data_IF_154942621487
#
_entry.id   IF_154942621487
#
_cell.length_a   1.000
_cell.length_b   1.000
_cell.length_c   1.000
_cell.angle_alpha   90.00
_cell.angle_beta   90.00
_cell.angle_gamma   90.00
#
_symmetry.space_group_name_H-M   'P 1'
#
loop_
_entity.id
_entity.type
_entity.pdbx_description
1 polymer ?
#
# COMPACT_ATOMS: atom_id res chain seq x y z
N UNK A 1 -23.60 32.47 -45.02
CA UNK A 1 -23.59 32.81 -43.87
C UNK A 1 -24.08 31.43 -43.00
N UNK A 2 -23.95 31.14 -41.65
CA UNK A 2 -23.17 30.17 -41.16
C UNK A 2 -25.19 29.70 -40.25
N UNK A 3 -25.43 28.31 -40.66
CA UNK A 3 -26.36 27.63 -39.76
C UNK A 3 -26.13 27.06 -38.86
N UNK A 4 -27.55 27.44 -38.02
CA UNK A 4 -27.09 26.80 -36.68
C UNK A 4 -27.51 25.31 -36.76
N UNK A 5 -26.56 24.64 -36.13
CA UNK A 5 -26.13 22.98 -36.06
C UNK A 5 -26.98 22.92 -34.36
N UNK A 6 -28.01 22.20 -34.39
CA UNK A 6 -28.40 21.51 -33.11
C UNK A 6 -27.46 20.27 -33.75
N UNK A 7 -26.89 20.09 -32.31
CA UNK A 7 -25.99 18.44 -31.75
C UNK A 7 -26.47 17.79 -30.44
N UNK A 8 -27.33 16.96 -30.45
CA UNK A 8 -28.29 15.99 -29.85
C UNK A 8 -26.79 14.99 -29.54
N UNK A 9 -26.12 15.02 -28.84
CA UNK A 9 -25.06 14.52 -28.04
C UNK A 9 -26.48 13.45 -27.12
N UNK A 10 -26.31 12.49 -27.55
CA UNK A 10 -26.93 10.91 -26.99
C UNK A 10 -25.80 11.01 -25.87
N UNK A 11 -27.02 10.91 -24.71
CA UNK A 11 -26.69 9.77 -23.36
C UNK A 11 -26.39 8.55 -23.70
N UNK A 12 -25.02 7.62 -24.80
CA UNK A 12 -24.97 6.25 -24.35
C UNK A 12 -24.69 6.07 -22.70
N UNK A 13 -25.75 5.18 -22.41
CA UNK A 13 -26.13 4.87 -20.64
C UNK A 13 -25.58 3.68 -21.56
N UNK A 14 -24.47 3.52 -21.54
CA UNK A 14 -23.63 2.22 -20.76
C UNK A 14 -24.42 1.27 -19.79
N UNK A 15 -25.66 0.50 -19.57
CA UNK A 15 -25.97 -1.04 -19.05
C UNK A 15 -25.03 -1.83 -19.65
N UNK A 16 -23.89 -1.80 -19.05
CA UNK A 16 -23.40 -3.32 -18.59
C UNK A 16 -24.14 -4.33 -17.78
N UNK A 17 -25.17 -4.58 -18.15
CA UNK A 17 -25.79 -5.77 -17.43
C UNK A 17 -25.19 -7.14 -18.02
N UNK A 18 -24.54 -8.12 -17.00
CA UNK A 18 -24.51 -9.26 -17.06
C UNK A 18 -23.83 -10.53 -18.02
N UNK A 19 -23.25 -11.42 -18.63
CA UNK A 19 -22.79 -12.81 -18.42
C UNK A 19 -21.81 -13.17 -18.88
N UNK A 20 -21.19 -13.91 -17.75
CA UNK A 20 -21.79 -15.21 -17.04
C UNK A 20 -20.45 -15.55 -16.03
N UNK A 21 -21.11 -15.20 -14.77
CA UNK A 21 -21.36 -17.07 -14.40
C UNK A 21 -21.74 -16.72 -13.04
N UNK A 22 -22.95 -16.05 -12.48
CA UNK A 22 -23.46 -15.94 -11.24
C UNK A 22 -24.56 -16.90 -11.00
N UNK A 23 -23.92 -18.20 -11.01
CA UNK A 23 -24.77 -19.25 -10.49
C UNK A 23 -23.76 -19.02 -9.12
N UNK A 24 -25.14 -18.73 -8.61
CA UNK A 24 -25.05 -19.05 -6.86
C UNK A 24 -23.43 -19.65 -6.26
N UNK A 25 -22.77 -18.20 -5.63
CA UNK A 25 -21.65 -18.91 -5.10
C UNK A 25 -22.18 -17.79 -3.31
N UNK A 26 -23.04 -18.71 -2.87
CA UNK A 26 -23.02 -18.34 -1.64
C UNK A 26 -22.07 -19.66 -0.85
N UNK A 27 -20.75 -19.75 -1.09
CA UNK A 27 -19.83 -20.18 -0.32
C UNK A 27 -19.04 -18.80 0.16
N UNK A 28 -19.39 -18.53 1.35
CA UNK A 28 -17.85 -17.59 1.89
C UNK A 28 -16.43 -18.70 1.43
N UNK A 29 -15.59 -17.52 0.60
CA UNK A 29 -14.51 -18.38 0.27
C UNK A 29 -13.70 -18.77 1.50
N UNK A 30 -13.57 -20.58 1.97
CA UNK A 30 -12.53 -20.74 2.79
C UNK A 30 -11.36 -19.49 3.37
N UNK A 31 -11.82 -19.46 4.45
CA UNK A 31 -10.73 -18.95 4.99
C UNK A 31 -9.43 -20.06 5.42
N UNK A 32 -8.31 -20.01 4.48
CA UNK A 32 -7.20 -20.98 4.75
C UNK A 32 -5.96 -20.26 6.34
N UNK A 33 -5.84 -20.44 7.33
CA UNK A 33 -4.34 -19.94 8.08
C UNK A 33 -3.55 -21.36 8.39
N UNK A 34 -3.44 -22.23 7.82
CA UNK A 34 -2.71 -23.32 7.39
C UNK A 34 -1.62 -22.61 7.21
N UNK A 35 -0.76 -22.82 7.49
CA UNK A 35 0.70 -22.18 7.30
C UNK A 35 1.94 -22.76 6.28
N UNK A 36 1.29 -24.26 5.79
CA UNK A 36 1.87 -25.38 4.83
C UNK A 36 1.25 -24.93 3.60
N UNK A 37 -0.47 -24.62 3.84
CA UNK A 37 -1.65 -24.33 2.77
C UNK A 37 -0.98 -23.37 2.17
N UNK A 38 -1.20 -22.36 2.97
CA UNK A 38 -0.68 -20.41 2.56
C UNK A 38 0.81 -20.71 1.59
N UNK A 39 2.01 -21.07 2.00
CA UNK A 39 3.04 -21.48 1.57
C UNK A 39 2.86 -21.86 0.10
N UNK A 40 2.35 -23.64 -0.05
CA UNK A 40 2.10 -23.74 -1.12
C UNK A 40 1.39 -22.80 -1.95
N UNK A 41 0.76 -21.68 -1.64
CA UNK A 41 -0.15 -21.38 -2.36
C UNK A 41 0.85 -20.12 -2.98
N UNK A 42 1.63 -19.89 -2.24
CA UNK A 42 2.61 -18.72 -2.38
C UNK A 42 3.85 -18.77 -2.94
N UNK A 43 4.49 -19.63 -3.23
CA UNK A 43 5.14 -20.35 -4.33
C UNK A 43 4.91 -20.16 -6.27
N UNK A 44 3.70 -20.05 -6.21
CA UNK A 44 3.39 -19.63 -7.54
C UNK A 44 3.32 -18.34 -7.66
N UNK A 45 3.89 -17.14 -6.72
CA UNK A 45 3.79 -15.84 -6.54
C UNK A 45 4.95 -15.18 -6.34
N UNK A 46 6.19 -16.29 -6.81
CA UNK A 46 7.51 -15.80 -5.97
C UNK A 46 8.19 -14.65 -7.35
N UNK A 47 8.58 -13.45 -6.33
CA UNK A 47 9.03 -12.39 -7.18
C UNK A 47 9.13 -11.22 -6.12
N UNK A 48 9.67 -10.29 -6.61
CA UNK A 48 9.89 -8.91 -5.79
C UNK A 48 9.39 -7.89 -6.54
N UNK A 49 8.18 -7.25 -5.82
CA UNK A 49 7.25 -6.30 -5.94
C UNK A 49 7.32 -5.10 -5.39
N UNK A 50 7.28 -4.15 -6.55
CA UNK A 50 8.04 -2.60 -6.31
C UNK A 50 6.52 -1.48 -6.93
N UNK A 51 6.68 -0.64 -6.29
CA UNK A 51 6.03 0.66 -6.52
C UNK A 51 6.46 1.50 -7.50
N UNK A 52 6.63 1.81 -8.47
CA UNK A 52 6.94 3.04 -9.31
C UNK A 52 6.95 4.45 -8.85
N UNK A 53 7.31 5.40 -7.88
CA UNK A 53 7.21 6.70 -7.92
C UNK A 53 8.09 7.73 -8.65
N UNK A 54 6.36 8.34 -9.68
CA UNK A 54 7.53 9.18 -10.72
C UNK A 54 7.47 10.76 -9.83
N UNK A 55 8.29 11.58 -10.85
CA UNK A 55 8.38 12.74 -10.10
C UNK A 55 9.13 13.81 -11.08
N UNK A 56 8.82 14.99 -11.20
CA UNK A 56 9.51 15.73 -12.42
C UNK A 56 10.95 15.30 -12.85
N UNK A 57 11.59 15.34 -12.19
CA UNK A 57 12.93 15.25 -12.67
C UNK A 57 13.30 13.50 -12.65
N UNK A 58 12.65 12.65 -12.63
CA UNK A 58 13.11 11.02 -13.03
C UNK A 58 12.23 10.17 -11.92
N UNK A 59 12.35 8.65 -11.74
CA UNK A 59 11.85 7.87 -10.86
C UNK A 59 11.98 7.07 -9.94
N UNK A 60 11.74 6.81 -8.70
CA UNK A 60 12.38 5.56 -8.16
C UNK A 60 11.31 4.60 -7.84
N UNK A 61 11.99 3.17 -7.47
CA UNK A 61 10.79 1.95 -7.16
C UNK A 61 11.29 1.91 -5.55
N UNK A 62 10.17 1.57 -4.79
CA UNK A 62 10.26 0.76 -3.86
C UNK A 62 9.70 -0.76 -3.76
N UNK A 63 10.49 -1.45 -3.18
CA UNK A 63 10.17 -2.77 -3.44
C UNK A 63 8.97 -2.74 -1.91
N UNK A 64 7.70 -3.26 -2.13
CA UNK A 64 7.00 -3.73 -0.91
C UNK A 64 6.79 -4.54 -0.56
N UNK A 65 7.01 -5.50 -1.43
CA UNK A 65 6.54 -6.74 -0.82
C UNK A 65 8.06 -7.93 -1.80
N UNK A 66 7.58 -8.89 -1.04
CA UNK A 66 8.98 -10.08 -1.60
C UNK A 66 8.48 -11.73 -1.15
N UNK A 67 7.92 -12.26 -2.28
CA UNK A 67 7.60 -13.79 -2.62
C UNK A 67 8.46 -14.52 -2.51
N UNK A 68 9.16 -15.52 -2.14
CA UNK A 68 10.40 -15.73 -2.07
C UNK A 68 9.87 -17.48 -1.42
N UNK A 69 10.05 -18.89 -1.84
CA UNK A 69 10.06 -20.30 -1.35
C UNK A 69 8.78 -20.23 -0.54
N UNK A 70 7.49 -19.51 -0.89
CA UNK A 70 6.27 -19.73 -0.23
C UNK A 70 6.18 -19.10 1.26
N UNK A 71 7.05 -17.90 1.38
CA UNK A 71 7.24 -17.05 2.29
C UNK A 71 6.80 -15.58 1.78
N UNK A 72 5.91 -14.67 2.26
CA UNK A 72 5.49 -13.19 2.45
C UNK A 72 6.42 -12.59 3.25
N UNK A 73 7.68 -11.34 2.53
CA UNK A 73 8.46 -10.43 3.16
C UNK A 73 7.59 -9.29 3.01
N UNK A 74 7.86 -8.13 3.88
CA UNK A 74 7.32 -6.89 3.75
C UNK A 74 9.19 -5.98 3.20
N UNK A 75 8.70 -5.55 2.33
CA UNK A 75 9.99 -4.36 1.48
C UNK A 75 10.98 -5.56 1.18
N UNK A 76 12.06 -4.96 2.41
CA UNK A 76 13.66 -5.67 2.35
C UNK A 76 13.96 -6.50 3.44
N UNK A 77 12.49 -6.45 3.87
CA UNK A 77 13.01 -6.97 5.73
C UNK A 77 13.22 -8.48 5.07
N UNK A 78 14.36 -9.46 6.28
CA UNK A 78 14.44 -10.47 6.28
C UNK A 78 13.80 -11.62 7.14
N UNK A 79 12.61 -11.40 8.13
CA UNK A 79 12.19 -12.06 8.72
C UNK A 79 10.82 -12.20 7.64
N UNK A 80 10.10 -13.22 7.68
CA UNK A 80 8.60 -13.37 6.86
C UNK A 80 7.67 -13.04 7.54
N UNK A 81 6.25 -12.80 7.25
CA UNK A 81 5.14 -12.75 7.59
C UNK A 81 4.34 -14.01 8.34
N UNK A 82 4.58 -14.03 9.52
CA UNK A 82 3.90 -15.14 9.86
C UNK A 82 2.45 -15.27 10.31
N UNK A 83 1.78 -14.54 10.33
CA UNK A 83 0.40 -14.57 10.72
C UNK A 83 -0.49 -13.87 9.13
N UNK A 84 -0.79 -14.87 8.58
CA UNK A 84 -1.47 -15.05 7.14
C UNK A 84 -2.75 -15.46 7.49
N UNK A 85 -3.92 -15.23 6.60
CA UNK A 85 -5.11 -15.48 6.33
C UNK A 85 -5.22 -15.65 5.04
N UNK A 86 -5.39 -16.69 3.96
CA UNK A 86 -5.89 -16.56 3.04
C UNK A 86 -7.18 -16.68 2.30
N UNK A 87 -7.63 -15.52 1.66
CA UNK A 87 -9.07 -15.94 1.52
C UNK A 87 -8.92 -15.93 -0.55
N UNK A 88 -9.40 -17.07 -1.15
CA UNK A 88 -9.26 -17.28 -2.85
C UNK A 88 -8.27 -16.53 -2.88
N UNK A 89 -7.97 -15.59 -3.40
CA UNK A 89 -6.29 -14.77 -3.94
C UNK A 89 -5.90 -13.70 -3.11
N UNK A 90 -6.74 -13.34 -1.94
CA UNK A 90 -6.31 -12.01 -1.12
C UNK A 90 -5.56 -12.75 0.27
N UNK A 91 -4.57 -12.28 -0.08
CA UNK A 91 -4.12 -12.46 1.63
C UNK A 91 -3.99 -11.11 2.57
N UNK A 92 -4.32 -11.68 3.88
CA UNK A 92 -4.94 -10.42 5.10
C UNK A 92 -3.54 -10.68 6.09
N UNK A 93 -2.97 -9.69 6.37
CA UNK A 93 -1.91 -9.54 7.29
C UNK A 93 -2.35 -8.92 8.48
N UNK A 94 -1.95 -8.75 10.11
CA UNK A 94 -2.15 -8.17 10.62
C UNK A 94 -0.33 -7.43 10.52
N UNK A 95 -0.43 -6.25 10.48
CA UNK A 95 0.76 -5.65 10.97
C UNK A 95 0.96 -4.70 11.90
N UNK A 96 1.30 -4.74 13.23
CA UNK A 96 1.77 -4.21 14.54
C UNK A 96 1.74 -2.67 13.69
N UNK A 97 0.79 -1.95 14.11
CA UNK A 97 0.23 -0.60 13.82
C UNK A 97 1.47 0.41 13.87
N UNK A 98 2.97 0.43 14.21
CA UNK A 98 3.97 1.30 14.65
C UNK A 98 5.22 1.10 13.90
N UNK A 99 5.85 0.24 13.00
CA UNK A 99 6.43 -0.22 12.14
C UNK A 99 6.29 0.57 11.04
N UNK A 100 6.73 1.62 10.50
CA UNK A 100 6.49 2.33 9.75
C UNK A 100 6.78 1.28 8.44
N UNK A 101 5.96 1.14 7.57
CA UNK A 101 6.29 0.67 6.06
C UNK A 101 7.22 1.56 5.68
N UNK A 102 8.51 1.27 5.70
CA UNK A 102 9.19 2.33 5.24
C UNK A 102 9.43 3.19 4.24
N UNK A 103 9.85 4.51 4.76
CA UNK A 103 9.31 5.90 4.43
C UNK A 103 8.51 6.16 3.28
N UNK A 104 7.42 5.13 2.83
CA UNK A 104 6.85 5.80 1.55
C UNK A 104 5.25 5.83 1.80
N UNK A 105 4.87 5.09 2.90
CA UNK A 105 3.40 4.92 2.75
C UNK A 105 3.68 5.58 4.76
N UNK A 106 3.22 6.33 4.78
CA UNK A 106 3.08 7.49 6.20
C UNK A 106 1.87 7.19 7.29
N UNK A 107 0.94 5.93 6.32
CA UNK A 107 0.46 5.07 6.84
C UNK A 107 0.20 3.94 8.29
N UNK A 108 -0.30 4.73 9.05
CA UNK A 108 -0.42 3.73 10.10
C UNK A 108 -1.16 2.09 10.08
N UNK A 109 -1.15 1.42 8.75
CA UNK A 109 -2.50 0.41 9.11
C UNK A 109 -1.95 -0.75 9.60
N UNK A 110 -3.10 -1.12 10.17
CA UNK A 110 -3.01 -2.43 11.42
C UNK A 110 -3.15 -3.58 10.78
N UNK A 111 -3.89 -3.74 9.10
CA UNK A 111 -4.07 -4.75 8.68
C UNK A 111 -4.06 -4.17 7.02
N UNK A 112 -2.97 -5.46 6.17
CA UNK A 112 -2.52 -5.29 4.99
C UNK A 112 -3.30 -6.20 4.31
N UNK A 113 -4.41 -6.44 3.23
CA UNK A 113 -4.82 -6.78 2.02
C UNK A 113 -4.06 -6.93 0.95
N UNK A 114 -3.31 -7.89 0.56
CA UNK A 114 -2.76 -7.97 -0.44
C UNK A 114 -3.36 -9.08 -1.60
N UNK A 115 -3.87 -8.73 -2.70
CA UNK A 115 -4.30 -9.57 -4.07
C UNK A 115 -3.50 -9.93 -5.13
N UNK A 116 -3.29 -11.14 -4.95
CA UNK A 116 -2.42 -11.81 -6.11
C UNK A 116 -2.99 -12.15 -7.15
N UNK A 117 -1.99 -11.81 -8.17
CA UNK A 117 -2.51 -11.77 -9.53
C UNK A 117 -1.35 -12.29 -10.51
N UNK A 118 -1.69 -13.29 -11.54
CA UNK A 118 -0.26 -13.79 -12.27
C UNK A 118 1.03 -12.98 -12.44
N UNK A 119 0.84 -11.50 -12.79
CA UNK A 119 1.99 -10.60 -13.03
C UNK A 119 2.05 -9.45 -12.18
N UNK A 120 1.07 -9.29 -11.21
CA UNK A 120 1.36 -8.39 -10.41
C UNK A 120 0.53 -8.69 -9.35
N UNK A 121 1.07 -7.45 -8.16
CA UNK A 121 -0.08 -7.39 -7.01
C UNK A 121 -0.64 -6.57 -6.93
N UNK A 122 -1.76 -6.11 -6.13
CA UNK A 122 -2.27 -4.84 -5.45
C UNK A 122 -2.84 -5.39 -3.90
N UNK A 123 -2.50 -3.64 -3.52
CA UNK A 123 -2.54 -4.21 -1.92
C UNK A 123 -3.72 -2.88 -1.76
N UNK A 124 -3.98 -2.89 -0.53
CA UNK A 124 -4.96 -2.16 0.31
C UNK A 124 -4.42 -1.85 1.80
N UNK A 125 -4.79 -0.90 2.03
CA UNK A 125 -4.30 -0.88 4.11
C UNK A 125 -5.44 -0.75 4.54
N UNK A 126 -5.88 -1.07 5.98
CA UNK A 126 -6.82 -1.36 6.66
C UNK A 126 -6.42 -0.51 8.36
N UNK A 127 -6.85 0.43 8.83
CA UNK A 127 -6.80 1.08 10.09
C UNK A 127 -7.44 0.65 11.27
N UNK A 128 -7.16 0.36 12.12
CA UNK A 128 -7.54 -0.26 13.70
C UNK A 128 -7.59 0.77 14.52
N UNK A 129 -8.90 1.64 14.38
CA UNK A 129 -9.15 2.92 15.44
C UNK A 129 -9.46 1.97 16.46
N UNK A 130 -8.48 2.42 17.69
CA UNK A 130 -8.55 2.36 19.21
C UNK A 130 -9.64 2.93 19.62
N UNK A 131 -10.82 2.74 20.89
CA UNK A 131 -11.48 3.21 21.31
C UNK A 131 -11.93 3.31 22.78
N UNK A 132 -12.32 4.67 23.00
CA UNK A 132 -12.17 4.82 24.95
C UNK A 132 -13.79 5.01 24.93
N UNK A 133 -14.24 4.94 26.19
CA UNK A 133 -15.81 5.68 26.69
C UNK A 133 -15.75 6.85 25.76
N UNK A 134 -16.72 7.04 25.50
CA UNK A 134 -17.29 8.04 24.98
C UNK A 134 -17.21 9.42 25.77
N UNK A 135 -16.65 10.53 25.45
CA UNK A 135 -16.58 11.88 25.77
C UNK A 135 -16.35 12.34 24.79
N UNK A 136 -17.53 13.94 24.70
CA UNK A 136 -16.92 15.01 24.20
C UNK A 136 -16.01 15.59 24.22
N UNK A 137 -15.10 15.86 23.09
CA UNK A 137 -13.80 16.15 23.50
C UNK A 137 -13.73 17.80 23.81
N UNK A 138 -14.78 18.82 22.93
CA UNK A 138 -15.27 20.14 23.24
C UNK A 138 -16.11 20.63 22.96
N UNK A 139 -16.55 21.59 23.02
CA UNK A 139 -18.34 22.38 22.99
C UNK A 139 -18.14 22.08 20.87
N UNK A 140 -17.19 22.02 20.14
CA UNK A 140 -17.22 22.43 18.75
C UNK A 140 -17.86 21.21 18.23
N UNK A 141 -17.75 20.16 18.94
CA UNK A 141 -18.05 19.00 18.57
C UNK A 141 -19.73 18.61 18.50
N UNK A 142 -20.28 18.82 17.17
CA UNK A 142 -22.11 18.87 17.22
C UNK A 142 -22.18 17.52 16.52
N UNK A 143 -23.51 17.08 16.58
CA UNK A 143 -24.25 16.27 16.26
C UNK A 143 -24.76 16.18 14.82
N UNK A 144 -23.83 15.65 13.82
CA UNK A 144 -24.03 15.55 12.59
C UNK A 144 -25.35 14.50 11.69
N UNK A 145 -25.26 13.35 12.44
CA UNK A 145 -26.32 12.36 11.77
C UNK A 145 -26.70 11.56 13.03
N UNK A 146 -27.78 10.93 13.65
CA UNK A 146 -28.10 10.12 14.21
C UNK A 146 -28.47 8.77 13.58
N UNK A 147 -27.85 7.58 13.78
CA UNK A 147 -28.53 6.29 13.52
C UNK A 147 -28.48 5.83 14.91
N UNK A 148 -29.97 4.96 16.03
CA UNK A 148 -30.26 4.49 16.89
C UNK A 148 -29.29 3.39 17.62
N UNK A 149 -29.04 2.61 16.32
CA UNK A 149 -28.36 1.39 16.30
C UNK A 149 -26.84 1.21 16.32
N UNK A 150 -26.39 2.69 16.51
CA UNK A 150 -24.95 2.59 16.87
C UNK A 150 -24.95 2.96 18.35
N UNK A 151 -26.03 3.43 18.69
CA UNK A 151 -25.42 3.35 20.14
C UNK A 151 -24.90 1.63 20.79
N UNK A 152 -25.15 0.67 20.52
CA UNK A 152 -24.03 -0.47 20.51
C UNK A 152 -22.59 -0.83 20.87
N UNK A 153 -22.22 0.74 19.68
CA UNK A 153 -21.04 0.74 19.38
C UNK A 153 -20.80 2.65 19.68
N UNK A 154 -21.29 2.73 21.13
CA UNK A 154 -21.09 4.21 21.70
C UNK A 154 -19.47 4.11 22.03
N UNK A 155 -19.09 5.25 21.96
CA UNK A 155 -17.35 5.29 22.24
C UNK A 155 -16.52 6.31 21.08
N UNK A 156 -15.27 6.70 21.28
CA UNK A 156 -14.48 8.02 21.09
C UNK A 156 -13.43 7.10 19.95
N UNK A 157 -13.82 6.80 18.77
CA UNK A 157 -12.59 6.31 17.90
C UNK A 157 -11.79 6.85 17.36
N UNK A 158 -9.91 6.46 17.72
CA UNK A 158 -8.95 7.71 17.31
C UNK A 158 -7.81 6.81 16.68
N UNK A 159 -7.38 7.23 16.22
CA UNK A 159 -5.85 6.59 15.91
C UNK A 159 -4.45 7.59 16.65
N UNK A 160 -3.93 6.84 17.55
CA UNK A 160 -2.86 7.70 18.09
C UNK A 160 -1.63 7.92 17.32
N UNK A 161 -0.95 9.17 17.50
CA UNK A 161 0.14 8.87 17.31
C UNK A 161 1.16 9.27 18.49
N UNK A 162 2.13 8.59 18.07
CA UNK A 162 3.61 8.09 19.10
C UNK A 162 4.80 9.45 18.83
N UNK A 163 5.33 9.67 20.16
CA UNK A 163 6.49 9.92 20.69
C UNK A 163 7.58 8.97 19.83
N UNK A 164 8.55 9.71 19.70
CA UNK A 164 9.83 8.99 19.47
C UNK A 164 10.52 7.54 20.60
N UNK A 165 10.15 8.15 21.73
CA UNK A 165 9.80 6.91 22.89
C UNK A 165 9.12 5.93 22.64
N UNK A 166 7.69 5.66 21.73
CA UNK A 166 6.74 4.90 21.59
C UNK A 166 5.50 5.38 22.63
N UNK A 167 5.25 6.57 23.06
CA UNK A 167 4.37 6.80 23.84
C UNK A 167 3.37 7.74 23.27
N UNK A 168 1.94 7.62 23.32
CA UNK A 168 1.16 8.16 22.97
C UNK A 168 1.28 10.19 23.08
N UNK A 169 1.65 10.93 21.18
CA UNK A 169 1.64 11.90 21.67
C UNK A 169 0.62 12.84 21.28
N UNK A 170 -0.14 12.42 20.18
CA UNK A 170 -1.60 12.70 19.80
C UNK A 170 -2.63 11.75 19.85
N UNK A 171 -4.15 11.76 20.54
CA UNK A 171 -5.42 11.00 19.25
C UNK A 171 -6.05 11.70 18.43
N UNK A 172 -5.50 11.34 17.36
CA UNK A 172 -6.97 11.79 16.17
C UNK A 172 -8.14 11.09 16.71
N UNK A 173 -9.09 11.74 16.96
CA UNK A 173 -10.30 11.42 16.78
C UNK A 173 -11.02 11.66 15.36
N UNK A 174 -11.82 10.28 15.13
CA UNK A 174 -12.24 10.23 13.62
C UNK A 174 -13.72 9.94 13.75
N UNK A 175 -13.98 9.37 14.48
CA UNK A 175 -15.67 8.56 14.83
C UNK A 175 -15.84 8.75 16.36
N UNK A 176 -17.18 9.66 16.46
CA UNK A 176 -17.08 9.70 18.05
C UNK A 176 -19.04 9.50 18.09
N UNK A 177 -19.28 8.47 18.97
CA UNK A 177 -20.40 7.98 19.12
C UNK A 177 -21.14 7.87 20.60
N UNK A 178 -22.40 8.67 21.08
CA UNK A 178 -23.06 8.29 21.85
C UNK A 178 -24.10 7.12 22.20
N UNK A 179 -24.29 6.96 23.34
CA UNK A 179 -25.43 6.03 23.49
C UNK A 179 -26.26 6.03 23.04
N UNK A 180 -26.98 7.11 22.70
CA UNK A 180 -28.40 7.54 21.67
C UNK A 180 -27.82 7.45 19.98
N UNK A 181 -26.92 6.71 19.88
CA UNK A 181 -26.64 6.55 18.38
C UNK A 181 -26.08 7.58 17.84
N UNK A 182 -26.22 8.71 18.16
CA UNK A 182 -25.49 10.20 17.45
C UNK A 182 -23.84 10.30 16.98
N UNK A 183 -23.71 10.25 15.86
CA UNK A 183 -22.86 10.73 15.45
C UNK A 183 -21.92 12.12 15.62
N UNK A 184 -21.04 12.32 16.17
CA UNK A 184 -20.18 13.89 16.57
C UNK A 184 -19.13 14.00 15.38
N UNK A 185 -19.40 15.35 14.77
CA UNK A 185 -18.52 16.06 14.13
C UNK A 185 -17.64 16.92 14.29
N UNK A 186 -16.61 17.78 14.36
CA UNK A 186 -16.08 18.92 14.44
C UNK A 186 -16.95 20.08 13.43
N UNK A 187 -17.58 21.11 13.73
CA UNK A 187 -18.50 22.29 13.45
C UNK A 187 -18.05 22.51 12.40
N UNK A 188 -16.56 22.70 12.28
CA UNK A 188 -16.04 23.23 10.62
C UNK A 188 -16.72 21.84 9.70
N UNK A 189 -16.51 20.68 9.69
CA UNK A 189 -16.33 19.55 8.68
C UNK A 189 -17.89 19.64 8.69
N UNK A 190 -19.39 20.04 8.94
CA UNK A 190 -20.41 20.41 8.56
C UNK A 190 -19.99 21.09 7.20
N UNK A 191 -19.63 21.78 6.97
CA UNK A 191 -19.60 22.82 5.66
C UNK A 191 -18.99 22.07 4.38
N UNK A 192 -18.47 20.35 4.64
CA UNK A 192 -17.83 19.89 3.58
C UNK A 192 -18.86 18.83 3.00
N UNK A 193 -20.38 19.31 3.57
CA UNK A 193 -21.68 18.30 2.53
C UNK A 193 -21.41 16.67 3.37
N UNK A 194 -20.64 16.65 4.27
CA UNK A 194 -20.36 15.00 4.34
C UNK A 194 -21.78 14.14 5.05
N UNK A 195 -22.54 13.38 4.20
CA UNK A 195 -22.98 12.17 4.58
C UNK A 195 -22.93 11.00 5.14
N UNK A 196 -23.81 9.74 5.84
CA UNK A 196 -23.52 9.37 6.52
C UNK A 196 -24.48 7.63 6.12
N UNK A 197 -24.37 7.16 5.67
CA UNK A 197 -25.31 5.60 5.52
C UNK A 197 -24.72 4.29 6.61
N UNK A 198 -25.78 3.94 6.83
CA UNK A 198 -25.60 2.69 8.13
C UNK A 198 -26.01 1.47 7.44
N UNK A 199 -25.09 0.51 7.25
CA UNK A 199 -26.03 -0.81 6.84
C UNK A 199 -25.88 -2.25 7.35
N UNK A 200 -26.09 -2.47 8.31
CA UNK A 200 -26.03 -3.59 9.38
C UNK A 200 -24.95 -3.02 10.54
N UNK A 201 -23.82 -3.53 9.86
CA UNK A 201 -22.41 -2.89 11.44
C UNK A 201 -21.96 -2.19 10.16
N UNK A 202 -21.65 -1.63 8.86
CA UNK A 202 -21.16 -1.01 8.17
C UNK A 202 -21.50 0.87 8.29
N UNK A 203 -20.89 1.24 8.98
CA UNK A 203 -21.39 2.79 8.73
C UNK A 203 -20.47 3.21 7.02
N UNK A 204 -20.99 4.18 6.11
CA UNK A 204 -20.22 4.91 5.22
C UNK A 204 -20.67 6.15 5.68
N UNK A 205 -19.33 7.10 5.36
CA UNK A 205 -19.19 8.73 4.67
C UNK A 205 -19.05 9.04 3.93
N UNK A 206 -19.43 9.66 3.55
CA UNK A 206 -19.58 10.28 1.87
C UNK A 206 -19.21 11.93 2.05
N UNK A 207 -18.28 12.43 1.43
CA UNK A 207 -18.42 13.86 0.67
C UNK A 207 -17.48 14.14 -0.37
N UNK A 208 -17.65 15.60 -0.63
CA UNK A 208 -16.78 15.78 -1.63
C UNK A 208 -15.59 16.98 -1.23
N UNK A 209 -14.16 16.28 -2.06
CA UNK A 209 -13.02 17.29 -1.59
C UNK A 209 -13.05 18.10 -2.49
N UNK A 210 -11.97 19.14 -1.89
CA UNK A 210 -11.91 20.10 -2.52
C UNK A 210 -11.51 20.97 -3.70
N UNK A 211 -11.30 19.60 -4.79
CA UNK A 211 -11.51 19.53 -6.07
C UNK A 211 -12.94 18.81 -6.47
N UNK A 212 -14.01 19.06 -5.72
CA UNK A 212 -14.72 18.41 -5.93
C UNK A 212 -15.43 17.03 -6.66
N UNK A 213 -14.70 16.22 -5.89
CA UNK A 213 -14.11 14.37 -6.42
C UNK A 213 -14.86 14.10 -4.99
N UNK A 214 -15.50 12.98 -5.72
CA UNK A 214 -15.83 12.45 -3.99
C UNK A 214 -15.15 11.48 -3.70
N UNK A 215 -15.62 11.23 -2.08
CA UNK A 215 -14.63 10.54 -1.29
C UNK A 215 -15.36 9.17 -0.07
N UNK A 216 -15.15 8.14 -0.16
CA UNK A 216 -16.18 6.98 0.38
C UNK A 216 -14.98 6.65 1.01
N UNK A 217 -15.77 6.90 2.67
CA UNK A 217 -15.11 6.07 3.36
C UNK A 217 -15.71 5.46 4.43
N UNK A 218 -15.29 3.59 4.38
CA UNK A 218 -16.62 2.79 5.06
C UNK A 218 -15.70 2.61 6.50
N UNK A 219 -16.05 2.08 7.48
CA UNK A 219 -16.73 1.36 8.90
C UNK A 219 -17.23 0.71 9.39
N UNK A 220 -16.46 -0.41 9.26
CA UNK A 220 -17.05 -1.74 10.18
C UNK A 220 -16.76 -1.59 11.24
N UNK A 221 -18.15 -1.69 12.08
CA UNK A 221 -18.10 -1.58 13.53
C UNK A 221 -18.01 -3.11 14.39
N UNK A 222 -17.07 -3.28 15.25
CA UNK A 222 -16.85 -3.99 15.73
C UNK A 222 -17.87 -3.74 17.67
N UNK A 223 -17.28 -4.94 18.27
CA UNK A 223 -18.13 -4.25 19.73
C UNK A 223 -17.21 -3.36 20.36
N UNK A 224 -15.91 -3.65 20.30
CA UNK A 224 -14.69 -2.93 20.76
C UNK A 224 -13.73 -2.25 20.11
N UNK A 225 -13.78 -2.32 19.03
CA UNK A 225 -13.31 -1.47 17.80
C UNK A 225 -13.84 -1.30 16.47
N UNK A 226 -13.78 0.07 15.84
CA UNK A 226 -13.43 0.03 14.25
C UNK A 226 -12.66 0.03 13.30
N UNK A 227 -12.79 -1.09 12.43
CA UNK A 227 -11.42 -1.55 11.25
C UNK A 227 -12.03 -0.44 9.97
N UNK A 228 -11.33 0.38 10.12
CA UNK A 228 -11.75 1.17 9.06
C UNK A 228 -11.14 0.28 7.42
N UNK A 229 -12.08 0.84 6.75
CA UNK A 229 -11.76 0.72 5.25
C UNK A 229 -11.84 1.97 4.57
N UNK A 230 -10.51 2.64 3.75
CA UNK A 230 -10.57 3.33 2.93
C UNK A 230 -11.54 2.59 1.19
N UNK A 231 -12.96 2.52 1.28
CA UNK A 231 -13.28 2.22 -0.15
C UNK A 231 -12.73 2.80 -1.26
N UNK A 232 -12.99 4.38 -1.47
CA UNK A 232 -12.67 4.83 -2.30
C UNK A 232 -12.35 6.92 -1.97
N UNK A 233 -11.19 6.61 -2.54
CA UNK A 233 -10.41 8.28 -2.62
C UNK A 233 -10.22 8.59 -4.51
N UNK A 234 -11.03 10.01 -4.17
CA UNK A 234 -11.45 9.93 -5.64
C UNK A 234 -11.94 9.14 -6.89
N UNK A 235 -13.08 8.39 -6.42
CA UNK A 235 -13.64 7.75 -7.23
C UNK A 235 -13.10 6.41 -7.61
N UNK A 236 -11.37 6.57 -7.08
CA UNK A 236 -10.95 5.23 -7.09
C UNK A 236 -10.75 4.21 -5.98
N UNK A 237 -10.73 3.31 -5.97
CA UNK A 237 -10.53 2.43 -4.77
C UNK A 237 -8.96 2.60 -4.36
N UNK A 238 -8.75 2.64 -2.96
CA UNK A 238 -7.33 3.36 -2.50
C UNK A 238 -6.76 1.72 -2.44
N UNK A 239 -5.76 1.50 -3.95
CA UNK A 239 -5.25 0.66 -3.78
C UNK A 239 -3.85 0.50 -4.42
N UNK A 240 -2.59 0.17 -3.77
CA UNK A 240 -1.31 0.44 -4.81
C UNK A 240 -1.50 -1.00 -5.56
N UNK A 241 -1.24 -0.85 -6.97
CA UNK A 241 -0.79 -1.35 -7.88
C UNK A 241 0.70 -1.63 -7.67
N UNK A 242 1.18 -3.07 -7.46
CA UNK A 242 2.79 -3.33 -7.95
C UNK A 242 3.07 -4.33 -9.00
N UNK A 243 4.18 -3.63 -9.53
CA UNK A 243 4.85 -4.35 -10.82
C UNK A 243 6.06 -5.39 -10.12
N UNK A 244 6.20 -6.42 -11.11
CA UNK A 244 6.95 -7.72 -10.80
C UNK A 244 8.35 -7.38 -10.82
N UNK A 245 9.28 -7.90 -10.15
CA UNK A 245 10.51 -7.99 -10.79
C UNK A 245 11.44 -9.35 -10.29
N UNK A 246 12.26 -9.72 -10.80
CA UNK A 246 12.97 -11.34 -10.48
C UNK A 246 13.38 -11.06 -8.99
N UNK A 247 13.75 -12.33 -8.54
CA UNK A 247 14.49 -12.85 -7.50
C UNK A 247 16.14 -12.58 -7.52
N UNK A 248 16.58 -12.34 -6.57
CA UNK A 248 17.84 -12.31 -6.54
C UNK A 248 18.64 -13.15 -6.38
N UNK A 249 18.18 -14.45 -5.88
CA UNK A 249 18.25 -15.95 -5.59
C UNK A 249 19.00 -16.87 -6.92
N UNK A 250 19.56 -16.36 -8.17
CA UNK A 250 20.09 -16.48 -9.27
C UNK A 250 21.48 -16.07 -9.11
N UNK A 251 21.46 -14.43 -8.93
CA UNK A 251 22.24 -13.64 -8.55
C UNK A 251 23.69 -13.96 -7.24
N UNK A 252 22.48 -13.96 -6.45
CA UNK A 252 23.20 -14.27 -5.17
C UNK A 252 25.22 -14.07 -5.27
N UNK A 253 25.93 -13.53 -4.41
CA UNK A 253 27.07 -13.45 -4.47
C UNK A 253 27.77 -11.95 -4.44
N UNK A 254 29.31 -12.27 -4.72
CA UNK A 254 30.09 -10.81 -4.52
C UNK A 254 31.03 -11.16 -5.81
N UNK A 255 30.63 -10.06 -6.85
CA UNK A 255 31.18 -9.79 -7.90
C UNK A 255 32.48 -8.42 -8.28
N UNK A 256 33.67 -8.05 -8.65
CA UNK A 256 34.59 -7.77 -8.25
C UNK A 256 35.76 -7.06 -9.42
N UNK A 257 35.88 -5.88 -9.61
CA UNK A 257 36.84 -6.08 -10.30
C UNK A 257 37.96 -4.85 -9.99
N UNK A 258 39.05 -5.00 -9.34
CA UNK A 258 39.97 -3.62 -8.72
C UNK A 258 39.17 -3.59 -7.33
N UNK A 259 38.73 -2.28 -7.54
CA UNK A 259 37.96 -1.30 -6.27
C UNK A 259 36.96 -1.66 -6.35
N UNK A 260 36.14 -2.18 -7.39
CA UNK A 260 34.59 -2.27 -7.91
C UNK A 260 33.97 -3.25 -7.37
N UNK A 261 33.36 -3.27 -6.43
CA UNK A 261 32.60 -4.04 -5.73
C UNK A 261 30.90 -4.16 -5.76
N UNK A 262 30.38 -5.30 -6.36
CA UNK A 262 29.04 -5.40 -6.18
C UNK A 262 28.86 -6.69 -5.10
N UNK A 263 27.84 -6.24 -4.36
CA UNK A 263 27.31 -7.66 -3.62
C UNK A 263 25.68 -7.78 -3.73
N UNK A 264 25.18 -9.26 -3.79
CA UNK A 264 24.36 -9.18 -4.16
C UNK A 264 23.49 -10.27 -3.17
N UNK A 265 22.67 -9.38 -2.40
CA UNK A 265 21.85 -10.80 -1.31
C UNK A 265 20.60 -10.97 -1.79
N UNK A 266 19.67 -11.69 -1.01
CA UNK A 266 18.56 -12.57 -1.31
C UNK A 266 17.50 -11.42 -0.65
N UNK A 267 18.19 -10.12 -0.22
CA UNK A 267 16.93 -8.92 -0.27
C UNK A 267 16.93 -7.68 -1.06
N UNK A 268 18.55 -7.80 -1.45
CA UNK A 268 18.96 -6.19 -1.30
C UNK A 268 20.22 -6.53 -2.43
N UNK A 269 20.90 -6.11 -3.69
CA UNK A 269 21.85 -5.68 -3.64
C UNK A 269 22.95 -4.68 -3.89
N UNK A 270 23.88 -4.28 -3.52
CA UNK A 270 24.61 -2.73 -3.57
C UNK A 270 26.41 -3.42 -4.29
N UNK A 271 26.28 -1.88 -4.39
CA UNK A 271 27.57 -1.76 -5.30
C UNK A 271 28.40 -0.51 -4.40
N UNK A 272 29.30 -0.80 -4.39
CA UNK A 272 30.35 -0.04 -3.49
C UNK A 272 31.06 1.60 -4.03
N UNK A 273 30.79 1.92 -5.28
CA UNK A 273 30.50 3.05 -5.58
C UNK A 273 29.67 3.72 -5.82
N UNK A 274 28.53 3.14 -5.57
CA UNK A 274 27.35 4.28 -4.96
C UNK A 274 27.32 4.89 -3.99
N UNK A 275 26.99 6.28 -3.61
CA UNK A 275 26.95 7.00 -2.87
C UNK A 275 25.48 6.32 -1.55
N UNK A 276 25.89 6.83 -0.23
CA UNK A 276 24.18 6.69 0.12
C UNK A 276 24.00 7.67 0.36
N UNK A 277 22.89 7.56 -1.08
CA UNK A 277 21.63 8.58 -1.45
C UNK A 277 20.23 8.63 -0.38
N UNK A 278 19.62 9.67 0.08
CA UNK A 278 18.64 9.43 0.64
C UNK A 278 17.63 8.38 0.71
N UNK A 279 17.84 7.98 -0.70
CA UNK A 279 17.10 6.77 -0.94
C UNK A 279 18.01 5.41 -1.96
N UNK A 280 17.57 4.18 -1.79
CA UNK A 280 18.04 2.92 -2.38
C UNK A 280 17.05 1.97 -3.31
N UNK A 281 17.63 1.68 -4.05
CA UNK A 281 16.67 0.61 -4.48
C UNK A 281 17.26 0.01 -5.35
N UNK A 282 16.65 -1.56 -5.76
CA UNK A 282 17.59 -2.84 -6.64
C UNK A 282 16.43 -3.33 -7.11
N UNK A 283 16.46 -3.30 -8.71
CA UNK A 283 15.41 -4.00 -8.97
C UNK A 283 16.24 -4.97 -10.05
N UNK A 284 16.12 -6.22 -10.59
CA UNK A 284 16.01 -6.48 -11.45
C UNK A 284 15.15 -7.46 -12.49
N UNK A 285 15.53 -7.55 -14.05
CA UNK A 285 14.99 -8.08 -14.95
C UNK A 285 15.14 -8.86 -16.32
N UNK A 286 14.82 -10.15 -15.84
CA UNK A 286 16.30 -11.31 -16.02
C UNK A 286 17.36 -10.91 -16.14
N UNK A 287 18.31 -10.62 -16.65
CA UNK A 287 19.84 -10.69 -16.48
C UNK A 287 20.50 -9.11 -15.93
N UNK A 288 19.25 -8.35 -16.23
CA UNK A 288 19.54 -6.67 -15.94
C UNK A 288 19.30 -6.04 -14.52
N UNK A 289 20.06 -6.01 -13.88
CA UNK A 289 20.19 -5.26 -12.21
C UNK A 289 20.68 -3.75 -12.26
N UNK A 290 19.63 -2.87 -12.07
CA UNK A 290 19.32 -1.52 -11.94
C UNK A 290 19.60 -1.04 -10.34
N UNK A 291 20.65 -0.11 -9.73
CA UNK A 291 20.72 0.32 -8.43
C UNK A 291 20.45 1.52 -9.08
N UNK A 292 19.48 2.24 -8.00
CA UNK A 292 19.34 3.68 -8.20
C UNK A 292 19.76 4.49 -6.94
N UNK A 293 20.22 5.45 -6.55
CA UNK A 293 20.52 6.49 -5.84
C UNK A 293 19.30 7.36 -6.02
N UNK A 294 19.12 8.03 -4.86
CA UNK A 294 18.35 9.39 -5.38
C UNK A 294 18.45 10.15 -3.94
N UNK A 295 18.47 11.48 -4.62
CA UNK A 295 19.02 12.31 -3.60
C UNK A 295 17.89 13.86 -3.45
N UNK A 296 17.66 13.93 -2.66
CA UNK A 296 16.17 14.77 -2.18
C UNK A 296 16.98 16.14 -1.67
N UNK A 297 16.60 17.47 -2.09
CA UNK A 297 16.64 18.50 -1.13
C UNK A 297 15.92 18.90 0.27
N UNK A 298 14.55 18.65 -0.52
CA UNK A 298 13.62 18.32 0.39
C UNK A 298 12.74 17.15 -0.01
N UNK A 299 11.76 16.92 1.27
CA UNK A 299 10.68 15.71 0.71
C UNK A 299 9.45 15.53 -0.35
N UNK A 300 10.00 16.49 -1.21
CA UNK A 300 9.39 16.48 -2.46
C UNK A 300 9.45 16.47 -3.60
N UNK A 301 10.90 16.65 -3.89
CA UNK A 301 11.53 16.68 -5.56
C UNK A 301 12.98 16.39 -5.44
N UNK A 302 13.33 15.12 -6.19
CA UNK A 302 14.68 14.53 -6.12
C UNK A 302 15.66 15.47 -7.03
N UNK A 303 16.67 15.74 -6.40
CA UNK A 303 17.85 16.68 -7.05
C UNK A 303 18.70 15.98 -8.18
N UNK A 304 19.23 14.83 -7.77
CA UNK A 304 20.08 14.00 -8.46
C UNK A 304 19.50 12.60 -8.29
N UNK A 305 18.86 11.69 -9.68
CA UNK A 305 19.05 10.15 -9.80
C UNK A 305 20.51 9.84 -10.23
N UNK A 306 21.15 8.66 -9.38
CA UNK A 306 22.17 7.98 -10.47
C UNK A 306 21.62 6.64 -10.83
N UNK A 307 21.53 6.00 -11.35
CA UNK A 307 21.57 4.21 -12.20
C UNK A 307 22.85 3.98 -11.91
N UNK A 308 23.00 2.65 -11.24
CA UNK A 308 24.29 1.78 -11.94
C UNK A 308 23.67 0.60 -12.44
N UNK A 309 23.95 0.43 -13.45
CA UNK A 309 23.08 -0.51 -14.51
C UNK A 309 23.94 -1.59 -14.44
N UNK A 310 23.78 -3.17 -14.44
CA UNK A 310 24.52 -4.19 -14.07
C UNK A 310 23.88 -5.41 -15.15
N UNK A 311 24.91 -5.85 -15.83
CA UNK A 311 24.02 -7.37 -16.81
C UNK A 311 25.14 -8.10 -16.58
N UNK A 312 24.41 -9.21 -16.13
CA UNK A 312 25.21 -10.10 -15.56
C UNK A 312 25.18 -11.38 -16.80
N UNK A 313 26.15 -11.61 -16.80
CA UNK A 313 26.38 -13.02 -17.56
C UNK A 313 25.44 -14.14 -17.46
N UNK A 314 24.91 -15.18 -18.72
CA UNK A 314 24.07 -16.30 -18.92
C UNK A 314 24.03 -17.37 -17.42
N UNK A 315 25.46 -17.52 -17.50
CA UNK A 315 25.97 -18.57 -16.15
C UNK A 315 26.12 -17.73 -14.73
N UNK A 316 25.68 -16.32 -14.94
CA UNK A 316 26.18 -15.69 -13.70
C UNK A 316 27.23 -16.15 -13.03
N UNK A 317 28.59 -15.86 -13.69
CA UNK A 317 30.11 -16.16 -13.45
C UNK A 317 30.23 -14.39 -13.33
N UNK A 318 30.18 -13.53 -14.03
CA UNK A 318 30.69 -11.95 -14.50
C UNK A 318 29.13 -11.36 -14.83
N UNK A 319 29.77 -9.82 -14.38
CA UNK A 319 28.34 -9.05 -14.28
C UNK A 319 29.46 -7.93 -15.31
N UNK A 320 28.65 -7.00 -16.19
CA UNK A 320 29.05 -5.72 -16.24
C UNK A 320 28.46 -4.69 -16.03
N UNK A 321 29.09 -4.00 -15.65
CA UNK A 321 29.05 -2.33 -14.75
C UNK A 321 28.89 -1.67 -15.75
N UNK A 322 27.77 -0.90 -15.78
CA UNK A 322 27.73 0.27 -16.61
C UNK A 322 27.76 1.60 -15.66
N UNK A 323 28.46 2.58 -15.67
CA UNK A 323 28.48 3.72 -14.28
C UNK A 323 27.63 4.83 -14.63
N UNK A 324 27.38 5.38 -14.21
CA UNK A 324 26.47 6.56 -14.37
C UNK A 324 27.08 7.52 -15.48
N UNK A 325 28.43 7.92 -15.03
CA UNK A 325 29.26 8.38 -16.37
C UNK A 325 29.07 7.61 -18.07
N UNK A 326 28.25 6.66 -17.97
CA UNK A 326 28.57 5.62 -19.29
C UNK A 326 29.88 4.48 -19.18
N UNK A 327 30.42 4.89 -18.75
CA UNK A 327 31.68 3.97 -18.73
C UNK A 327 31.36 2.35 -18.14
N UNK A 328 32.06 1.55 -18.92
CA UNK A 328 31.43 0.29 -18.12
C UNK A 328 33.09 -0.57 -17.98
N UNK A 329 32.40 -1.46 -16.61
CA UNK A 329 33.71 -2.50 -16.06
C UNK A 329 33.03 -3.98 -16.04
N UNK A 330 33.95 -4.94 -16.07
CA UNK A 330 33.68 -6.77 -15.93
C UNK A 330 34.02 -7.14 -14.77
N UNK A 331 32.70 -6.93 -13.89
CA UNK A 331 33.26 -7.77 -12.75
C UNK A 331 33.08 -9.29 -12.80
N UNK A 332 33.63 -10.07 -11.86
CA UNK A 332 33.78 -11.73 -11.68
C UNK A 332 33.32 -12.12 -10.43
N UNK A 333 32.53 -13.18 -10.25
CA UNK A 333 32.01 -13.54 -9.02
C UNK A 333 33.42 -14.30 -8.56
N UNK A 334 33.50 -13.62 -7.27
CA UNK A 334 34.58 -14.49 -6.26
C UNK A 334 34.31 -15.61 -5.55
#
# INVERSE_FOLDING_TARGET
>A
MIKKFLLAAAFIIFAVSCSGNSANKSTSEALITNPSEISNFLKKYDGRYYHLHEFTNGNYTHIAFRIENGSLYIGEDKTPVNELTLSGNSLEMNVNGNNQLSNTYNQIYSIIEVNLFDDHLKFSGKNIFEKEDFNKPDEDYIVIKQFKELGNYAGNYYIPTYDNNGQIKVKNYTILIDKDGNIYGYKGMTNVGMTFTLNGNVLQSEHNDKNNEKVIMSYKLEKDRIIYQINFIYGKEYSYELMKSDLFTPYLGTYSAGDITLHVNENNANINTATTGDYYSSIINGNNLTISEIFFENDVDPIEIKEHKITFSDDKTKATYTKPDGSAVELTKQ
#
